data_IF_617400672008
#
_entry.id   IF_617400672008
#
_cell.length_a   1.000
_cell.length_b   1.000
_cell.length_c   1.000
_cell.angle_alpha   90.00
_cell.angle_beta   90.00
_cell.angle_gamma   90.00
#
_symmetry.space_group_name_H-M   'P 1'
#
loop_
_entity.id
_entity.type
_entity.pdbx_description
1 polymer ?
#
# COMPACT_ATOMS: atom_id res chain seq x y z
N UNK A 1 25.84 -10.44 38.81
CA UNK A 1 26.34 -9.20 37.82
C UNK A 1 24.93 -9.29 36.93
N UNK A 2 23.77 -8.87 37.01
CA UNK A 2 22.86 -9.03 36.19
C UNK A 2 22.67 -7.57 35.75
N UNK A 3 22.68 -7.56 34.46
CA UNK A 3 22.40 -6.73 33.41
C UNK A 3 20.92 -6.57 32.96
N UNK A 4 20.05 -5.45 33.51
CA UNK A 4 19.03 -5.20 33.36
C UNK A 4 18.85 -4.65 31.94
N UNK A 5 17.83 -5.23 31.38
CA UNK A 5 17.43 -4.99 29.86
C UNK A 5 16.57 -3.11 30.03
N UNK A 6 17.08 -2.41 30.03
CA UNK A 6 16.00 -1.23 29.90
C UNK A 6 15.35 -1.27 28.76
N UNK A 7 14.26 -1.59 28.43
CA UNK A 7 13.15 -1.55 27.34
C UNK A 7 13.12 -0.10 27.01
N UNK A 8 13.83 0.57 26.24
CA UNK A 8 13.62 1.81 25.57
C UNK A 8 11.69 1.95 25.32
N UNK A 9 11.17 2.39 25.96
CA UNK A 9 9.47 2.45 24.94
C UNK A 9 9.78 3.40 23.99
N UNK A 10 9.62 3.88 22.84
CA UNK A 10 9.62 4.71 21.87
C UNK A 10 8.22 5.27 21.87
N UNK A 11 8.27 6.48 22.71
CA UNK A 11 6.61 7.31 22.49
C UNK A 11 6.72 7.91 20.88
N UNK A 12 5.35 6.94 20.46
CA UNK A 12 5.42 7.58 19.14
C UNK A 12 4.48 8.90 19.30
N UNK A 13 5.35 9.92 18.45
CA UNK A 13 4.78 11.53 18.37
C UNK A 13 3.25 11.50 18.26
N UNK A 14 2.67 12.12 19.26
CA UNK A 14 1.77 12.88 18.88
C UNK A 14 1.34 13.64 17.22
N UNK A 15 0.83 13.60 16.41
CA UNK A 15 0.67 14.11 15.53
C UNK A 15 -0.70 15.49 15.78
N UNK A 16 0.11 16.44 15.83
CA UNK A 16 -1.03 17.61 16.26
C UNK A 16 -2.35 17.37 15.08
N UNK A 17 -3.47 17.26 15.60
CA UNK A 17 -5.11 17.54 15.31
C UNK A 17 -5.63 18.72 14.15
N UNK A 18 -4.80 18.58 13.30
CA UNK A 18 -5.53 20.08 12.59
C UNK A 18 -6.58 19.25 12.05
N UNK A 19 -7.77 19.53 11.77
CA UNK A 19 -8.51 19.16 10.53
C UNK A 19 -8.90 20.09 9.61
N UNK A 20 -8.34 19.89 8.39
CA UNK A 20 -8.76 20.76 7.22
C UNK A 20 -10.32 19.87 6.71
N UNK A 21 -11.42 20.75 6.21
CA UNK A 21 -12.43 20.61 6.17
C UNK A 21 -12.40 18.93 4.92
N UNK A 22 -11.36 17.87 4.82
CA UNK A 22 -11.71 16.07 4.07
C UNK A 22 -11.63 15.62 5.64
N UNK A 23 -13.14 14.84 5.05
CA UNK A 23 -13.36 13.87 6.17
C UNK A 23 -12.79 12.62 6.27
N UNK A 24 -12.44 12.06 7.51
CA UNK A 24 -11.20 10.93 7.60
C UNK A 24 -11.82 9.94 6.57
N UNK A 25 -10.67 9.58 5.85
CA UNK A 25 -11.02 8.72 4.52
C UNK A 25 -10.61 7.32 5.17
N UNK A 26 -9.64 6.89 6.31
CA UNK A 26 -9.00 5.81 6.38
C UNK A 26 -8.61 6.20 8.11
N UNK A 27 -8.82 5.51 9.24
CA UNK A 27 -7.95 5.30 10.09
C UNK A 27 -7.79 3.97 10.75
N UNK A 28 -7.03 3.67 11.87
CA UNK A 28 -7.01 2.88 12.93
C UNK A 28 -7.30 3.23 13.98
N UNK A 29 -7.57 2.04 14.91
CA UNK A 29 -7.92 2.60 16.33
C UNK A 29 -7.44 0.97 16.95
N UNK A 30 -6.58 1.46 18.12
CA UNK A 30 -5.72 0.48 19.24
C UNK A 30 -5.49 -0.72 18.38
N UNK A 31 -4.96 -0.48 16.74
CA UNK A 31 -4.51 -1.51 15.93
C UNK A 31 -3.27 -2.27 16.53
N UNK A 32 -3.40 -3.67 16.78
CA UNK A 32 -1.65 -4.34 16.74
C UNK A 32 -1.76 -5.03 16.24
N UNK A 33 -0.39 -6.22 16.15
CA UNK A 33 0.14 -7.14 15.49
C UNK A 33 1.03 -8.26 16.55
N UNK A 34 0.40 -9.12 15.84
CA UNK A 34 1.60 -10.03 16.94
C UNK A 34 1.98 -11.24 15.64
N UNK A 35 3.31 -11.77 15.33
CA UNK A 35 3.63 -12.88 14.41
C UNK A 35 3.55 -14.08 15.61
N UNK A 36 3.21 -14.45 15.50
CA UNK A 36 3.51 -15.96 16.31
C UNK A 36 2.89 -15.27 17.49
N UNK A 37 4.09 -15.50 18.61
CA UNK A 37 4.21 -14.95 19.94
C UNK A 37 4.94 -13.71 20.08
N UNK A 38 5.31 -13.09 18.82
CA UNK A 38 6.11 -11.99 18.69
C UNK A 38 5.00 -10.51 18.38
N UNK A 39 5.25 -9.34 19.33
CA UNK A 39 4.18 -8.20 19.34
C UNK A 39 5.27 -7.31 18.66
N UNK A 40 4.69 -7.53 17.34
CA UNK A 40 5.44 -6.37 16.17
C UNK A 40 4.67 -5.19 16.15
N UNK A 41 3.30 -4.66 16.83
CA UNK A 41 2.96 -3.17 16.71
C UNK A 41 2.21 -3.30 18.14
N UNK A 42 2.50 -2.12 19.14
CA UNK A 42 2.04 -1.78 20.07
C UNK A 42 0.70 -1.56 19.79
N UNK A 43 -0.38 -1.22 20.75
CA UNK A 43 -1.77 -0.09 20.02
C UNK A 43 -1.52 1.20 19.67
N UNK A 44 -1.55 1.03 18.13
CA UNK A 44 -1.80 2.38 17.79
C UNK A 44 -3.07 2.79 16.88
N UNK A 45 -3.05 3.98 17.44
CA UNK A 45 -4.64 5.07 17.06
C UNK A 45 -4.18 6.25 15.65
N UNK A 46 -4.39 5.92 13.95
CA UNK A 46 -4.03 7.19 13.80
C UNK A 46 -4.88 7.57 12.50
N UNK A 47 -5.23 8.84 12.08
CA UNK A 47 -5.96 9.14 10.88
C UNK A 47 -5.74 9.81 9.88
N UNK A 48 -5.98 9.12 8.70
CA UNK A 48 -5.67 9.63 7.29
C UNK A 48 -6.81 10.05 7.05
N UNK A 49 -6.55 12.03 6.67
CA UNK A 49 -7.73 12.24 6.10
C UNK A 49 -7.27 12.53 4.10
N UNK A 50 -8.55 12.51 3.69
CA UNK A 50 -8.86 12.26 2.26
C UNK A 50 -7.89 13.34 1.15
N UNK A 51 -7.30 13.34 0.75
CA UNK A 51 -6.49 14.28 -0.17
C UNK A 51 -5.39 14.59 0.94
N UNK A 52 -4.62 14.03 1.16
CA UNK A 52 -3.54 13.71 2.20
C UNK A 52 -2.47 13.13 2.06
N UNK A 53 -1.03 13.78 2.26
CA UNK A 53 0.22 12.70 2.44
C UNK A 53 0.34 12.86 3.86
N UNK A 54 0.22 11.53 4.59
CA UNK A 54 0.76 11.22 5.51
C UNK A 54 2.11 10.30 5.58
N UNK A 55 3.40 10.74 6.30
CA UNK A 55 4.30 10.40 6.59
C UNK A 55 4.14 9.74 7.58
N UNK A 56 5.31 8.79 7.42
CA UNK A 56 5.32 7.93 8.84
C UNK A 56 6.48 7.91 9.37
N UNK A 57 7.35 8.31 10.34
CA UNK A 57 9.01 8.47 10.49
C UNK A 57 9.29 7.61 11.91
N UNK A 58 10.12 7.48 12.04
CA UNK A 58 10.93 6.39 13.37
C UNK A 58 11.33 5.38 12.86
N UNK A 59 12.79 4.97 13.79
CA UNK A 59 13.39 4.10 13.26
C UNK A 59 13.54 2.95 13.04
N UNK A 60 14.19 2.06 12.59
CA UNK A 60 14.06 0.61 11.73
C UNK A 60 13.08 -0.31 12.73
N UNK A 61 12.22 -1.13 12.32
CA UNK A 61 11.99 -1.82 13.49
C UNK A 61 10.65 -1.21 14.26
N UNK A 62 10.26 -0.36 14.37
CA UNK A 62 9.28 0.63 15.12
C UNK A 62 8.05 -0.46 14.52
N UNK A 63 7.77 -0.77 13.57
CA UNK A 63 6.58 -0.83 13.06
C UNK A 63 6.10 -0.27 12.40
N UNK A 64 6.35 0.33 11.10
CA UNK A 64 5.90 1.46 10.16
C UNK A 64 5.10 0.77 9.28
N UNK A 65 5.63 -0.82 8.53
CA UNK A 65 5.69 -1.20 7.32
C UNK A 65 4.71 -2.04 7.83
N UNK A 66 4.64 -2.75 9.29
CA UNK A 66 3.58 -3.97 9.71
C UNK A 66 2.60 -2.96 9.89
N UNK A 67 2.40 -2.03 10.46
CA UNK A 67 1.13 -0.86 10.68
C UNK A 67 0.60 -0.54 9.08
N UNK A 68 1.33 0.06 8.20
CA UNK A 68 0.85 0.26 6.51
C UNK A 68 0.53 -0.70 6.01
N UNK A 69 0.72 -2.49 6.10
CA UNK A 69 0.41 -3.39 5.69
C UNK A 69 -0.55 -4.10 6.55
N UNK A 70 -1.32 -3.46 7.41
CA UNK A 70 -2.46 -2.90 8.15
C UNK A 70 -3.50 -2.68 7.24
N UNK A 71 -3.37 -1.53 6.95
CA UNK A 71 -4.31 -0.90 6.23
C UNK A 71 -4.62 -1.08 5.34
N UNK A 72 -4.43 -2.30 4.31
CA UNK A 72 -5.31 -2.98 3.52
C UNK A 72 -5.35 -4.40 3.86
N UNK A 73 -5.06 -4.94 5.00
CA UNK A 73 -4.93 -6.20 5.48
C UNK A 73 -3.89 -7.21 4.94
N UNK A 74 -2.59 -7.08 4.33
CA UNK A 74 -1.97 -7.24 4.16
C UNK A 74 -1.10 -8.39 4.91
N UNK A 75 -0.96 -8.00 6.15
CA UNK A 75 -0.74 -8.93 7.43
C UNK A 75 -1.04 -10.31 7.19
N UNK A 76 -2.27 -10.31 6.64
CA UNK A 76 -3.56 -11.86 6.73
C UNK A 76 -2.80 -12.77 5.89
N UNK A 77 -1.40 -12.24 5.06
CA UNK A 77 -0.98 -12.93 3.85
C UNK A 77 0.04 -13.90 5.04
N UNK A 78 0.31 -13.93 6.11
CA UNK A 78 1.38 -13.84 6.89
C UNK A 78 1.03 -15.23 7.70
N UNK A 79 1.38 -16.16 7.95
CA UNK A 79 1.47 -17.23 8.51
C UNK A 79 1.22 -16.86 10.24
N UNK A 80 0.53 -17.25 11.04
CA UNK A 80 0.34 -16.76 12.71
C UNK A 80 0.51 -15.48 12.53
N UNK A 81 0.04 -14.20 11.69
CA UNK A 81 -0.41 -13.16 12.15
C UNK A 81 -2.03 -12.98 12.62
N UNK A 82 -2.00 -12.45 13.44
CA UNK A 82 -3.25 -11.35 14.34
C UNK A 82 -2.92 -10.28 14.08
N UNK A 83 -3.97 -10.01 13.92
CA UNK A 83 -4.60 -7.75 13.89
C UNK A 83 -5.49 -7.79 14.98
N UNK A 84 -5.28 -7.44 15.85
CA UNK A 84 -6.30 -6.42 16.73
C UNK A 84 -6.37 -5.52 16.57
N UNK A 85 -7.49 -4.70 17.39
CA UNK A 85 -8.24 -3.09 17.15
C UNK A 85 -8.78 -3.29 15.60
N UNK A 86 -9.24 -1.88 15.08
CA UNK A 86 -9.72 -1.70 13.89
C UNK A 86 -8.86 -1.17 12.82
N UNK A 87 -9.27 -1.29 11.69
CA UNK A 87 -9.16 -0.43 10.37
C UNK A 87 -10.40 0.13 10.19
N UNK A 88 -10.73 1.02 10.03
CA UNK A 88 -11.77 2.00 9.91
C UNK A 88 -11.94 2.51 8.10
N UNK A 89 -12.03 2.44 7.40
CA UNK A 89 -12.56 2.56 5.74
C UNK A 89 -14.15 3.20 4.94
N UNK A 90 -13.67 4.35 5.85
CA UNK A 90 -15.21 5.09 5.23
C UNK A 90 -15.89 4.98 6.42
N UNK A 91 -15.12 5.01 7.56
CA UNK A 91 -16.31 4.68 8.77
C UNK A 91 -16.74 2.95 8.85
N UNK A 92 -16.44 2.42 7.99
CA UNK A 92 -17.01 0.60 8.07
C UNK A 92 -15.37 -0.04 8.48
N UNK A 93 -15.51 -0.99 9.58
CA UNK A 93 -14.57 -1.57 9.96
C UNK A 93 -14.04 -2.67 9.13
N UNK A 94 -12.84 -2.79 8.70
CA UNK A 94 -12.50 -3.93 7.30
C UNK A 94 -12.22 -4.61 7.97
N UNK A 95 -11.33 -4.78 9.20
CA UNK A 95 -10.42 -5.71 9.98
C UNK A 95 -11.93 -7.07 10.17
N UNK A 96 -12.57 -6.89 10.00
CA UNK A 96 -13.20 -8.61 9.91
C UNK A 96 -13.11 -9.63 9.14
N UNK A 97 -13.26 -10.66 10.08
CA UNK A 97 -12.92 -12.12 9.23
C UNK A 97 -13.87 -12.38 7.90
N UNK A 98 -15.32 -11.62 7.47
CA UNK A 98 -15.99 -11.54 5.89
C UNK A 98 -15.41 -10.71 5.54
N UNK A 99 -14.41 -9.76 5.63
CA UNK A 99 -13.78 -8.69 4.69
C UNK A 99 -13.64 -9.58 3.31
N UNK A 100 -13.54 -9.25 2.05
CA UNK A 100 -13.23 -9.28 0.72
C UNK A 100 -12.19 -8.63 0.58
N UNK A 101 -10.87 -9.36 0.76
CA UNK A 101 -9.72 -8.48 0.05
C UNK A 101 -9.70 -8.80 -1.23
N UNK A 102 -9.76 -8.96 -2.16
CA UNK A 102 -9.89 -8.85 -3.21
C UNK A 102 -10.44 -7.22 -3.93
N UNK A 103 -11.52 -6.64 -3.17
CA UNK A 103 -12.15 -6.06 -3.43
C UNK A 103 -11.31 -4.99 -2.52
N UNK A 104 -11.29 -5.19 -1.33
CA UNK A 104 -10.65 -4.20 -0.73
C UNK A 104 -8.91 -3.46 -1.26
N UNK A 105 -8.07 -4.06 -1.63
CA UNK A 105 -6.73 -4.40 -2.18
C UNK A 105 -6.60 -3.61 -3.79
N UNK A 106 -8.06 -3.52 -4.09
CA UNK A 106 -8.79 -2.82 -5.02
C UNK A 106 -8.70 -1.10 -4.70
N UNK A 107 -8.81 -1.14 -4.11
CA UNK A 107 -9.13 0.40 -3.33
C UNK A 107 -8.83 0.97 -2.60
N UNK A 108 -7.71 0.05 -1.84
CA UNK A 108 -6.46 0.56 -0.94
C UNK A 108 -5.04 -0.19 -1.70
N UNK A 109 -4.99 0.66 -2.47
CA UNK A 109 -3.34 -0.15 -3.06
C UNK A 109 -2.27 -0.08 -2.12
N UNK A 110 -1.15 -0.88 -2.75
CA UNK A 110 -0.06 -0.52 -1.97
C UNK A 110 1.06 -0.68 -3.04
N UNK A 111 1.91 0.17 -2.78
CA UNK A 111 3.44 0.59 -3.31
C UNK A 111 4.70 -0.29 -1.89
N UNK A 112 5.37 -1.61 -2.71
CA UNK A 112 6.14 -2.09 -1.87
C UNK A 112 7.51 -1.18 -1.64
N UNK A 113 8.73 -0.91 -0.77
CA UNK A 113 9.90 -0.91 -1.14
C UNK A 113 10.79 -1.31 -2.01
N UNK A 114 10.66 -2.51 -2.24
CA UNK A 114 11.23 -3.47 -3.40
C UNK A 114 10.17 -3.54 -4.80
N UNK A 115 11.04 -2.87 -6.08
CA UNK A 115 10.03 -2.61 -7.19
C UNK A 115 9.91 -4.42 -7.17
N UNK A 116 8.44 -4.76 -7.39
CA UNK A 116 8.02 -6.26 -7.83
C UNK A 116 7.15 -5.86 -9.17
N UNK A 117 8.08 -5.54 -10.28
CA UNK A 117 6.92 -5.37 -11.27
C UNK A 117 6.95 -7.59 -11.48
N UNK A 118 5.43 -7.57 -12.37
CA UNK A 118 5.59 -8.90 -13.28
C UNK A 118 6.53 -9.80 -14.22
N UNK A 119 7.11 -10.90 -14.34
CA UNK A 119 7.50 -11.21 -15.57
C UNK A 119 6.74 -11.20 -16.82
N UNK A 120 6.54 -9.63 -17.48
CA UNK A 120 5.85 -9.37 -17.92
C UNK A 120 6.54 -8.13 -18.98
N UNK A 121 5.45 -7.61 -20.07
CA UNK A 121 5.71 -6.48 -20.85
C UNK A 121 5.68 -5.37 -19.49
N UNK A 122 6.29 -3.98 -19.97
CA UNK A 122 5.85 -2.76 -19.25
C UNK A 122 4.41 -2.82 -19.30
N UNK A 123 3.77 -2.59 -20.75
CA UNK A 123 2.49 -2.43 -21.22
C UNK A 123 1.33 -3.88 -20.19
N UNK A 124 2.34 -4.67 -20.21
CA UNK A 124 1.21 -6.15 -19.21
C UNK A 124 1.09 -5.82 -18.26
N UNK A 125 2.31 -4.97 -17.23
CA UNK A 125 2.51 -4.65 -16.09
C UNK A 125 1.11 -4.03 -15.45
N UNK A 126 0.86 -3.08 -16.41
CA UNK A 126 -0.03 -1.75 -15.90
C UNK A 126 -1.79 -2.48 -16.29
N UNK A 127 -2.09 -3.26 -17.62
CA UNK A 127 -2.95 -4.03 -17.76
C UNK A 127 -3.33 -5.05 -17.52
N UNK A 128 -2.57 -5.64 -16.21
CA UNK A 128 -2.71 -7.12 -15.69
C UNK A 128 -3.71 -7.34 -14.87
N UNK A 129 -4.01 -6.28 -14.12
CA UNK A 129 -5.59 -5.98 -13.01
C UNK A 129 -6.40 -5.43 -13.94
N UNK A 130 -6.71 -4.43 -14.77
CA UNK A 130 -7.71 -3.67 -15.09
C UNK A 130 -8.20 -4.52 -15.69
N UNK A 131 -7.82 -5.23 -16.80
CA UNK A 131 -8.59 -6.55 -17.37
C UNK A 131 -9.01 -7.78 -16.80
N UNK A 132 -8.44 -7.88 -15.87
CA UNK A 132 -9.22 -8.94 -14.99
C UNK A 132 -10.32 -8.26 -14.18
N UNK A 133 -9.98 -7.36 -13.86
CA UNK A 133 -11.52 -6.27 -13.04
C UNK A 133 -12.47 -6.12 -14.23
N UNK A 134 -12.52 -6.36 -15.90
CA UNK A 134 -13.20 -5.74 -16.68
C UNK A 134 -13.09 -4.17 -16.59
N UNK A 135 -12.46 -3.51 -16.21
CA UNK A 135 -12.30 -2.30 -16.43
C UNK A 135 -12.39 -1.70 -17.56
N UNK A 136 -11.38 -2.45 -18.40
CA UNK A 136 -10.56 -1.82 -19.72
C UNK A 136 -11.26 -2.85 -20.81
N UNK A 137 -11.50 -2.85 -21.99
CA UNK A 137 -12.01 -3.75 -22.88
C UNK A 137 -11.84 -3.30 -24.41
N UNK A 138 -10.83 -3.49 -25.52
CA UNK A 138 -10.56 -3.30 -26.62
C UNK A 138 -9.39 -2.34 -26.51
N UNK A 139 -8.51 -2.27 -27.96
CA UNK A 139 -7.53 -1.53 -28.12
C UNK A 139 -7.32 -0.34 -27.54
N UNK A 140 -7.76 0.57 -28.00
CA UNK A 140 -7.97 2.12 -27.82
C UNK A 140 -8.32 2.01 -26.35
N UNK A 141 -8.78 2.08 -25.47
CA UNK A 141 -8.88 1.85 -24.20
C UNK A 141 -8.00 1.51 -23.36
N UNK A 142 -7.61 0.15 -23.90
CA UNK A 142 -5.87 -0.50 -23.10
C UNK A 142 -4.72 0.83 -23.32
N UNK A 143 -4.56 1.19 -24.44
CA UNK A 143 -3.87 1.79 -24.60
C UNK A 143 -3.45 3.50 -23.98
N UNK A 144 -4.76 4.05 -24.26
CA UNK A 144 -5.11 5.29 -22.83
C UNK A 144 -4.64 4.82 -21.69
N UNK A 145 -5.46 3.79 -21.00
CA UNK A 145 -5.07 3.60 -19.70
C UNK A 145 -3.39 3.18 -19.25
N UNK A 146 -2.76 2.29 -20.77
CA UNK A 146 -1.71 2.47 -20.03
C UNK A 146 -0.61 4.00 -20.44
N UNK A 147 -0.91 4.83 -21.20
CA UNK A 147 -0.18 5.96 -21.33
C UNK A 147 -0.66 7.17 -19.96
N UNK A 148 -1.61 6.59 -19.45
CA UNK A 148 -2.39 7.63 -18.54
C UNK A 148 -1.57 7.16 -16.79
N UNK A 149 -1.61 6.35 -16.87
CA UNK A 149 -1.14 5.25 -15.93
C UNK A 149 0.69 5.51 -15.78
N UNK A 150 1.25 5.75 -16.65
CA UNK A 150 2.52 5.76 -16.96
C UNK A 150 2.94 7.46 -16.74
N UNK A 151 2.29 8.37 -17.35
CA UNK A 151 2.20 9.64 -17.25
C UNK A 151 2.08 9.99 -15.53
N UNK A 152 1.43 9.45 -14.93
CA UNK A 152 0.74 9.47 -13.37
C UNK A 152 1.85 8.85 -12.88
N UNK A 153 2.69 7.92 -12.84
CA UNK A 153 3.80 7.29 -12.51
C UNK A 153 5.32 8.03 -12.97
N UNK A 154 5.39 8.76 -13.57
CA UNK A 154 6.14 9.72 -13.92
C UNK A 154 7.48 8.98 -15.39
N UNK A 155 6.63 7.57 -15.82
CA UNK A 155 7.56 6.79 -16.49
C UNK A 155 7.27 6.97 -18.36
N UNK A 156 6.61 7.82 -18.15
CA UNK A 156 5.66 7.52 -20.10
C UNK A 156 7.06 7.94 -21.09
N UNK A 157 7.87 9.24 -20.69
CA UNK A 157 8.34 9.56 -21.50
C UNK A 157 9.81 8.98 -22.26
N UNK A 158 10.68 7.61 -20.88
CA UNK A 158 10.95 7.16 -20.94
C UNK A 158 10.94 5.66 -21.36
N UNK A 159 9.71 5.13 -21.53
CA UNK A 159 9.26 3.81 -22.42
C UNK A 159 8.30 3.41 -23.17
N UNK A 160 7.51 4.87 -23.63
CA UNK A 160 6.27 4.89 -24.42
C UNK A 160 7.13 3.64 -26.08
N UNK A 161 8.27 4.11 -26.35
CA UNK A 161 8.80 3.43 -27.29
C UNK A 161 9.46 2.50 -27.33
N UNK A 162 9.11 1.51 -25.80
CA UNK A 162 9.60 0.12 -25.60
C UNK A 162 8.41 -0.50 -24.56
N UNK A 163 6.79 -0.46 -24.78
CA UNK A 163 5.90 -0.75 -24.01
C UNK A 163 5.98 -2.74 -24.01
N UNK A 164 6.39 -2.97 -25.37
CA UNK A 164 6.24 -4.44 -25.37
C UNK A 164 7.40 -4.93 -24.70
N UNK A 165 8.64 -4.46 -24.55
CA UNK A 165 9.74 -4.96 -23.96
C UNK A 165 9.61 -5.79 -22.10
N UNK A 166 10.30 -6.30 -21.79
CA UNK A 166 10.22 -6.94 -20.49
C UNK A 166 10.54 -5.86 -19.49
N UNK A 167 9.30 -5.67 -18.45
CA UNK A 167 9.84 -4.90 -16.98
C UNK A 167 11.51 -4.93 -16.45
N UNK A 168 11.48 -6.09 -16.18
CA UNK A 168 12.61 -6.77 -16.08
C UNK A 168 14.04 -5.92 -16.71
N UNK A 169 14.10 -5.30 -18.23
CA UNK A 169 14.90 -4.66 -18.49
C UNK A 169 14.66 -3.11 -17.87
N UNK A 170 14.23 -2.78 -17.00
CA UNK A 170 14.33 -1.78 -16.33
C UNK A 170 15.26 -1.35 -15.07
N UNK A 171 15.64 -0.08 -15.09
CA UNK A 171 16.21 -0.11 -14.11
C UNK A 171 15.85 0.00 -12.94
N UNK A 172 16.11 0.07 -12.01
CA UNK A 172 15.60 0.33 -10.14
C UNK A 172 14.61 0.76 -10.10
N UNK A 173 15.22 1.92 -10.14
CA UNK A 173 14.33 3.42 -10.36
C UNK A 173 12.55 3.32 -11.22
N UNK A 174 13.16 3.13 -12.94
CA UNK A 174 11.73 2.85 -13.72
C UNK A 174 11.19 1.68 -12.89
N UNK A 175 11.80 0.69 -12.71
CA UNK A 175 10.26 -0.06 -12.10
C UNK A 175 9.98 0.10 -11.16
N UNK A 176 10.03 0.65 -10.22
CA UNK A 176 9.38 1.22 -8.92
C UNK A 176 8.47 2.30 -9.31
N UNK A 177 9.03 3.38 -10.36
CA UNK A 177 7.75 4.16 -10.98
C UNK A 177 6.90 3.20 -12.26
N UNK A 178 7.32 1.74 -12.44
CA UNK A 178 6.00 0.76 -12.87
C UNK A 178 5.18 0.56 -12.06
N UNK A 179 5.46 -0.05 -10.76
CA UNK A 179 4.94 -0.51 -9.97
C UNK A 179 4.02 0.66 -9.31
N UNK A 180 4.26 1.59 -9.46
CA UNK A 180 3.22 3.10 -8.98
C UNK A 180 2.28 2.85 -10.05
N UNK A 181 2.61 3.14 -11.23
CA UNK A 181 1.89 3.23 -12.22
C UNK A 181 1.13 2.25 -12.54
N UNK A 182 1.36 1.58 -12.40
CA UNK A 182 0.43 -0.39 -11.81
C UNK A 182 -0.52 0.02 -11.03
N UNK A 183 -0.10 0.36 -9.49
CA UNK A 183 -1.06 0.65 -8.62
C UNK A 183 -2.09 1.85 -9.26
N UNK A 184 -1.69 2.67 -9.72
CA UNK A 184 -2.72 3.59 -10.43
C UNK A 184 -3.52 3.20 -11.00
N UNK A 185 -3.52 2.79 -12.18
CA UNK A 185 -4.14 2.21 -13.11
C UNK A 185 -5.35 1.27 -12.04
N UNK A 186 -5.48 0.90 -11.21
CA UNK A 186 -6.52 0.40 -10.45
C UNK A 186 -7.68 1.31 -10.22
N UNK A 187 -7.34 3.14 -10.16
CA UNK A 187 -8.06 4.33 -9.49
C UNK A 187 -8.40 3.68 -7.96
N UNK A 188 -7.10 3.71 -7.11
CA UNK A 188 -7.54 3.18 -5.99
C UNK A 188 -8.38 3.95 -4.69
#
# INVERSE_FOLDING_TARGET
MSRENESVGAEVPQVGSGRPDGGTLLSARDLTVCYGSNEALHPTSLDFAAGQVTALIGPSGCGKSTFLRCLNLMNREIPKCKIGGEVLYHGRNINTRKENLFELRKSIGMVFQQPTPFRKSIRDNILFAPKRHGLVSGKEDCDALVEQSLRAGALWDEVRDKLDESAYALSGGQQQRLCIARTLAMHP
#
